data_IF_076019588838
#
_entry.id   IF_076019588838
#
_cell.length_a   1.000
_cell.length_b   1.000
_cell.length_c   1.000
_cell.angle_alpha   90.00
_cell.angle_beta   90.00
_cell.angle_gamma   90.00
#
_symmetry.space_group_name_H-M   'P 1'
#
loop_
_entity.id
_entity.type
_entity.pdbx_description
1 polymer ?
#
# COMPACT_ATOMS: atom_id res chain seq x y z
N UNK A 1 -19.35 -19.61 25.74
CA UNK A 1 -19.83 -18.32 25.76
C UNK A 1 -18.56 -17.66 27.06
N UNK A 2 -17.95 -17.75 27.37
CA UNK A 2 -16.70 -17.19 28.49
C UNK A 2 -16.02 -16.23 28.58
N UNK A 3 -15.84 -15.21 29.28
CA UNK A 3 -15.32 -13.90 29.85
C UNK A 3 -14.59 -13.26 28.38
N UNK A 4 -14.87 -13.77 27.58
CA UNK A 4 -13.99 -12.36 26.34
C UNK A 4 -15.16 -11.83 26.06
N UNK A 5 -16.54 -11.81 26.07
CA UNK A 5 -17.58 -10.93 25.79
C UNK A 5 -17.77 -9.42 26.24
N UNK A 6 -17.24 -9.54 27.87
CA UNK A 6 -16.73 -8.73 28.82
C UNK A 6 -15.69 -7.69 28.66
N UNK A 7 -14.93 -7.98 27.87
CA UNK A 7 -14.00 -7.21 28.01
C UNK A 7 -13.60 -5.95 26.62
N UNK A 8 -14.41 -6.36 25.04
CA UNK A 8 -14.81 -5.21 24.31
C UNK A 8 -15.76 -4.62 24.66
N UNK A 9 -16.63 -5.03 25.86
CA UNK A 9 -17.29 -3.51 26.37
C UNK A 9 -16.98 -2.37 27.35
N UNK A 10 -15.55 -3.14 27.67
CA UNK A 10 -14.73 -2.20 28.99
C UNK A 10 -13.42 -1.37 28.26
N UNK A 11 -13.76 -0.83 27.18
CA UNK A 11 -12.52 0.11 26.69
C UNK A 11 -13.53 1.08 27.14
N UNK A 12 -12.69 2.07 28.46
CA UNK A 12 -13.41 3.71 28.07
C UNK A 12 -13.09 4.47 26.87
N UNK A 13 -14.15 4.57 26.52
CA UNK A 13 -14.35 5.66 25.68
C UNK A 13 -13.72 6.72 25.94
N UNK A 14 -12.35 6.88 25.98
CA UNK A 14 -11.51 7.91 25.40
C UNK A 14 -12.71 8.86 24.91
N UNK A 15 -13.14 9.85 25.42
CA UNK A 15 -13.63 11.11 24.97
C UNK A 15 -12.97 11.48 23.83
N UNK A 16 -12.40 11.29 22.44
CA UNK A 16 -11.82 11.86 21.83
C UNK A 16 -12.92 12.47 20.94
N UNK A 17 -12.22 13.93 21.10
CA UNK A 17 -12.85 14.63 20.65
C UNK A 17 -13.09 14.95 19.00
N UNK A 18 -14.70 14.33 19.10
CA UNK A 18 -15.27 13.88 17.67
C UNK A 18 -14.48 13.31 16.44
N UNK A 19 -13.83 12.15 16.87
CA UNK A 19 -13.06 11.21 15.72
C UNK A 19 -13.70 11.48 14.10
N UNK A 20 -15.25 11.36 14.12
CA UNK A 20 -15.74 11.57 12.86
C UNK A 20 -15.49 12.59 11.89
N UNK A 21 -14.98 13.93 12.45
CA UNK A 21 -14.76 14.98 11.06
C UNK A 21 -13.23 14.81 11.15
N UNK A 22 -12.76 14.10 12.13
CA UNK A 22 -10.70 14.46 11.67
C UNK A 22 -10.42 13.03 10.24
N UNK A 23 -10.84 12.08 10.15
CA UNK A 23 -10.62 11.32 9.02
C UNK A 23 -10.49 12.23 7.78
N UNK A 24 -11.79 12.28 7.25
CA UNK A 24 -11.95 13.07 6.05
C UNK A 24 -10.77 14.34 5.98
N UNK A 25 -10.82 14.95 7.32
CA UNK A 25 -10.07 16.25 6.52
C UNK A 25 -8.23 15.69 6.53
N UNK A 26 -8.18 14.59 7.84
CA UNK A 26 -6.59 13.93 7.76
C UNK A 26 -6.38 13.81 5.83
N UNK A 27 -7.35 13.17 5.27
CA UNK A 27 -6.76 12.38 3.94
C UNK A 27 -6.79 13.63 3.25
N UNK A 28 -7.70 14.79 3.15
CA UNK A 28 -7.54 15.95 2.69
C UNK A 28 -6.12 16.61 2.85
N UNK A 29 -5.96 16.85 4.11
CA UNK A 29 -4.60 17.16 4.52
C UNK A 29 -3.40 16.70 4.29
N UNK A 30 -3.48 15.21 4.39
CA UNK A 30 -2.29 14.42 4.11
C UNK A 30 -2.07 14.61 2.30
N UNK A 31 -3.31 14.71 1.53
CA UNK A 31 -2.64 14.74 -0.07
C UNK A 31 -2.28 15.80 -0.33
N UNK A 32 -3.08 17.46 0.82
CA UNK A 32 -2.04 18.16 -0.18
C UNK A 32 -1.11 18.40 0.35
N UNK A 33 -0.47 18.17 1.65
CA UNK A 33 0.55 18.18 2.11
C UNK A 33 1.73 17.61 1.41
N UNK A 34 1.36 16.41 0.82
CA UNK A 34 2.68 15.74 -0.24
C UNK A 34 2.35 16.42 -1.49
N UNK A 35 1.62 16.89 -2.40
CA UNK A 35 1.53 17.86 -2.99
C UNK A 35 2.09 18.35 -3.00
N UNK A 36 2.14 19.62 -2.14
CA UNK A 36 3.02 20.86 -1.92
C UNK A 36 4.36 20.64 -1.38
N UNK A 37 4.64 19.62 -0.53
CA UNK A 37 6.15 19.10 -0.53
C UNK A 37 6.58 18.69 -1.77
N UNK A 38 5.63 17.84 -2.51
CA UNK A 38 6.47 17.06 -4.20
C UNK A 38 6.87 19.00 -4.84
N UNK A 39 5.89 19.77 -4.87
CA UNK A 39 5.89 21.03 -5.88
C UNK A 39 7.02 21.92 -4.95
N UNK A 40 7.29 21.95 -3.78
CA UNK A 40 8.61 22.94 -2.71
C UNK A 40 9.86 22.13 -3.46
N UNK A 41 9.84 20.78 -3.23
CA UNK A 41 10.91 20.22 -3.64
C UNK A 41 11.62 20.29 -4.98
N UNK A 42 9.87 20.31 -6.01
CA UNK A 42 10.41 20.64 -7.40
C UNK A 42 11.29 22.01 -7.62
N UNK A 43 10.94 23.04 -7.05
CA UNK A 43 11.72 24.14 -7.47
C UNK A 43 12.88 23.72 -6.45
N UNK A 44 13.34 23.26 -5.52
CA UNK A 44 14.54 23.13 -4.96
C UNK A 44 15.40 22.55 -6.29
N UNK A 45 15.01 21.16 -6.68
CA UNK A 45 15.57 20.73 -7.68
C UNK A 45 16.18 21.40 -8.65
N UNK A 46 15.36 22.07 -9.55
CA UNK A 46 15.09 22.76 -10.57
C UNK A 46 15.85 24.01 -10.22
N UNK A 47 16.41 24.87 -9.37
CA UNK A 47 16.98 25.97 -8.76
C UNK A 47 18.58 25.20 -8.76
N UNK A 48 18.82 24.36 -8.06
CA UNK A 48 20.15 23.50 -8.10
C UNK A 48 20.51 23.23 -8.84
N UNK A 49 19.95 22.10 -10.58
CA UNK A 49 19.91 21.62 -11.59
C UNK A 49 20.09 23.16 -12.59
N UNK A 50 19.42 24.23 -12.52
CA UNK A 50 19.74 25.80 -13.13
C UNK A 50 21.33 26.12 -12.65
N UNK A 51 21.30 26.31 -11.62
CA UNK A 51 22.89 26.47 -11.00
C UNK A 51 24.05 25.58 -11.55
N UNK A 52 23.81 23.85 -11.66
CA UNK A 52 24.81 23.52 -12.13
C UNK A 52 24.97 23.53 -14.06
N UNK A 53 23.27 23.64 -14.58
CA UNK A 53 23.82 23.96 -16.35
C UNK A 53 24.64 25.37 -16.28
N UNK A 54 24.32 26.33 -15.42
CA UNK A 54 25.32 27.40 -15.88
C UNK A 54 26.62 27.59 -15.52
N UNK A 55 26.84 26.87 -14.40
CA UNK A 55 28.29 26.49 -13.87
C UNK A 55 28.78 25.73 -15.25
N UNK A 56 28.09 24.73 -14.99
CA UNK A 56 28.74 23.52 -16.40
C UNK A 56 29.12 23.82 -17.69
N UNK A 57 28.39 25.16 -18.13
CA UNK A 57 27.70 25.41 -19.48
C UNK A 57 27.61 24.05 -20.16
N UNK A 58 26.46 23.71 -19.51
CA UNK A 58 26.00 22.11 -20.17
C UNK A 58 24.16 22.71 -20.00
N UNK A 59 23.33 22.00 -21.10
CA UNK A 59 22.30 22.45 -21.21
C UNK A 59 21.49 21.54 -19.82
N UNK A 60 19.91 22.01 -19.37
CA UNK A 60 19.58 21.33 -18.56
C UNK A 60 19.06 19.93 -18.59
N UNK A 61 18.68 19.43 -19.63
CA UNK A 61 18.65 17.97 -20.12
C UNK A 61 19.57 17.51 -20.15
N UNK A 62 20.64 17.35 -19.78
CA UNK A 62 22.06 16.77 -19.96
C UNK A 62 22.99 16.85 -18.28
N UNK A 63 21.96 17.44 -17.40
CA UNK A 63 21.98 17.48 -15.54
C UNK A 63 21.07 17.09 -15.51
N UNK A 64 19.80 17.47 -16.17
CA UNK A 64 18.73 16.55 -14.96
C UNK A 64 18.03 15.44 -15.38
N UNK A 65 18.66 14.40 -14.57
CA UNK A 65 18.84 12.93 -14.46
C UNK A 65 17.76 12.84 -13.88
N UNK A 66 16.86 11.04 -13.91
CA UNK A 66 15.90 10.90 -13.15
C UNK A 66 16.51 10.01 -12.13
N UNK A 67 15.70 9.43 -11.27
CA UNK A 67 15.78 8.56 -9.98
C UNK A 67 17.34 8.76 -9.32
N UNK A 68 17.70 7.55 -8.92
CA UNK A 68 19.07 7.88 -8.05
C UNK A 68 20.14 8.79 -8.07
N UNK A 69 20.48 8.49 -9.65
CA UNK A 69 21.61 9.20 -10.38
C UNK A 69 21.40 10.49 -9.86
N UNK A 70 20.13 11.45 -9.88
CA UNK A 70 19.91 13.21 -9.29
C UNK A 70 20.52 13.28 -8.12
N UNK A 71 19.97 12.12 -6.93
CA UNK A 71 20.12 12.90 -5.41
C UNK A 71 22.00 12.18 -5.14
N UNK A 72 21.74 11.18 -5.49
CA UNK A 72 23.76 10.80 -5.69
C UNK A 72 24.91 10.85 -6.01
N UNK A 73 24.82 11.83 -7.76
CA UNK A 73 25.68 11.99 -8.36
C UNK A 73 25.43 14.06 -8.40
N UNK A 74 24.70 14.39 -9.34
CA UNK A 74 24.30 15.68 -10.00
C UNK A 74 24.25 16.42 -8.29
N UNK A 75 23.34 16.32 -7.65
CA UNK A 75 23.00 17.31 -6.39
C UNK A 75 24.39 17.35 -5.14
N UNK A 76 24.95 16.31 -4.85
CA UNK A 76 26.11 16.04 -3.81
C UNK A 76 27.32 16.78 -5.00
N UNK A 77 27.65 16.60 -6.54
CA UNK A 77 28.36 17.56 -7.31
C UNK A 77 27.94 18.96 -6.94
N UNK A 78 26.61 19.76 -6.85
CA UNK A 78 26.14 21.04 -7.10
C UNK A 78 26.60 21.44 -5.29
N UNK A 79 26.72 20.56 -4.24
CA UNK A 79 26.66 21.17 -2.96
C UNK A 79 28.34 21.45 -2.64
N UNK A 80 28.82 20.52 -3.32
CA UNK A 80 30.37 20.60 -3.28
C UNK A 80 30.97 21.67 -3.97
N UNK A 81 30.44 22.75 -4.21
CA UNK A 81 30.54 24.00 -4.62
C UNK A 81 30.05 24.91 -3.99
N UNK A 82 29.31 24.64 -2.82
CA UNK A 82 28.56 26.37 -2.12
C UNK A 82 29.68 26.37 -1.05
N UNK A 83 29.94 27.42 -0.68
CA UNK A 83 30.35 27.56 0.49
C UNK A 83 30.20 27.12 2.03
N UNK A 84 30.79 26.22 2.74
CA UNK A 84 30.20 25.42 3.90
C UNK A 84 29.10 24.22 3.42
N UNK A 85 30.21 23.45 2.14
CA UNK A 85 29.43 22.41 1.72
C UNK A 85 29.07 21.51 2.27
N UNK A 86 30.25 21.05 3.70
CA UNK A 86 29.73 20.15 4.66
C UNK A 86 28.54 19.68 5.48
N UNK A 87 27.88 21.27 5.34
CA UNK A 87 27.00 21.47 6.48
C UNK A 87 25.79 21.36 5.65
N UNK A 88 25.88 21.25 4.31
CA UNK A 88 25.11 21.21 3.69
C UNK A 88 24.70 19.96 2.76
N UNK A 89 25.67 19.08 2.47
CA UNK A 89 25.63 17.71 2.50
C UNK A 89 25.21 16.54 3.72
N UNK A 90 25.21 17.14 5.13
CA UNK A 90 24.77 16.88 6.28
C UNK A 90 23.44 16.42 6.37
N UNK A 91 23.16 18.05 5.80
CA UNK A 91 21.14 18.17 6.08
C UNK A 91 20.35 17.51 4.84
N UNK A 92 21.48 17.46 3.33
CA UNK A 92 20.78 16.53 2.52
C UNK A 92 20.73 15.25 2.28
N UNK A 93 21.85 14.75 3.29
CA UNK A 93 21.80 13.05 2.96
C UNK A 93 20.78 12.83 4.68
N UNK A 94 20.35 13.58 5.11
CA UNK A 94 19.84 13.20 6.56
C UNK A 94 18.62 13.30 5.87
N UNK A 95 18.29 14.14 5.40
CA UNK A 95 17.12 14.43 4.96
C UNK A 95 16.65 13.15 3.74
N UNK A 96 17.17 12.11 3.07
CA UNK A 96 16.79 11.50 2.42
C UNK A 96 16.93 10.35 2.97
N UNK A 97 17.52 10.11 3.87
CA UNK A 97 17.45 9.14 5.52
C UNK A 97 15.73 9.54 5.70
N UNK A 98 15.94 10.37 6.22
CA UNK A 98 14.51 10.35 7.29
C UNK A 98 13.16 10.41 6.35
N UNK A 99 13.37 10.52 4.68
CA UNK A 99 12.22 10.01 3.92
C UNK A 99 12.21 8.89 3.23
N UNK A 100 13.15 8.11 3.69
CA UNK A 100 13.39 7.07 3.25
C UNK A 100 13.15 5.80 4.51
N UNK A 101 13.28 6.17 5.48
CA UNK A 101 12.95 5.70 6.93
C UNK A 101 11.23 5.60 7.17
N UNK A 102 10.65 6.80 7.26
CA UNK A 102 8.60 6.84 7.51
C UNK A 102 8.29 5.90 6.55
N UNK A 103 9.09 5.97 4.80
CA UNK A 103 8.09 5.33 4.08
C UNK A 103 7.98 3.87 4.85
N UNK A 104 9.35 3.62 4.68
CA UNK A 104 9.46 1.75 5.39
C UNK A 104 8.87 1.44 6.88
N UNK A 105 8.55 2.63 7.62
CA UNK A 105 8.06 2.07 9.06
C UNK A 105 6.47 1.86 8.31
N UNK A 106 6.12 2.55 7.37
CA UNK A 106 4.87 2.27 7.04
C UNK A 106 4.25 1.39 6.35
N UNK A 107 5.43 0.84 5.14
CA UNK A 107 5.46 -0.39 4.78
C UNK A 107 5.62 -1.61 5.63
N UNK A 108 6.50 -1.76 6.41
CA UNK A 108 6.60 -2.77 7.90
C UNK A 108 5.39 -2.89 8.74
N UNK A 109 5.00 -2.16 9.20
CA UNK A 109 3.78 -1.52 10.06
C UNK A 109 2.54 -2.54 9.36
N UNK A 110 2.43 -2.37 8.04
CA UNK A 110 1.30 -2.79 6.91
C UNK A 110 0.96 -4.22 7.40
N UNK A 111 2.65 -4.99 7.08
CA UNK A 111 2.55 -6.61 7.41
C UNK A 111 2.59 -6.76 8.98
N UNK A 112 3.08 -6.35 9.61
CA UNK A 112 3.01 -6.42 11.20
C UNK A 112 1.78 -6.12 11.66
N UNK A 113 0.84 -5.58 11.53
CA UNK A 113 -0.80 -5.08 11.54
C UNK A 113 -1.84 -6.00 11.26
N UNK A 114 -1.33 -6.67 9.56
CA UNK A 114 -1.82 -7.98 9.12
C UNK A 114 -1.87 -9.26 9.39
N UNK A 115 -0.61 -9.13 9.80
CA UNK A 115 -0.40 -10.64 10.14
C UNK A 115 -1.06 -10.83 11.62
N UNK A 116 -0.54 -10.15 12.63
CA UNK A 116 -1.22 -9.57 14.16
C UNK A 116 -2.27 -9.28 14.08
N UNK A 117 -3.62 -9.00 13.06
CA UNK A 117 -4.68 -9.38 13.61
C UNK A 117 -4.88 -10.60 12.49
N UNK A 118 -4.52 -10.97 12.11
CA UNK A 118 -4.88 -12.64 11.52
C UNK A 118 -4.87 -13.53 12.31
N UNK A 119 -3.05 -14.02 12.98
CA UNK A 119 -2.42 -14.69 13.76
C UNK A 119 -2.65 -14.21 15.35
N UNK A 120 -3.31 -14.68 16.68
CA UNK A 120 -3.36 -14.50 17.89
C UNK A 120 -1.78 -14.50 18.34
N UNK A 121 -0.97 -15.49 17.75
CA UNK A 121 0.80 -15.90 18.44
C UNK A 121 1.20 -14.59 17.99
N UNK A 122 1.39 -14.24 16.60
CA UNK A 122 2.02 -12.87 16.39
C UNK A 122 1.73 -12.15 17.00
N UNK A 123 0.74 -11.31 17.41
CA UNK A 123 -0.08 -10.67 18.05
C UNK A 123 0.71 -10.41 19.28
N UNK A 124 0.46 -11.76 20.52
CA UNK A 124 1.08 -11.80 21.37
C UNK A 124 2.47 -11.77 21.74
N UNK A 125 3.55 -12.14 20.09
CA UNK A 125 4.86 -12.06 20.39
C UNK A 125 5.34 -11.35 19.41
N UNK A 126 4.91 -10.03 19.35
CA UNK A 126 4.91 -8.75 18.31
C UNK A 126 6.29 -8.51 18.41
N UNK A 127 7.32 -8.37 19.47
CA UNK A 127 8.42 -8.20 19.32
C UNK A 127 9.41 -8.48 18.70
N UNK A 128 9.75 -10.52 19.11
CA UNK A 128 9.97 -11.18 17.98
C UNK A 128 9.62 -11.91 16.83
N UNK A 129 8.41 -11.13 16.46
CA UNK A 129 7.95 -11.42 15.05
C UNK A 129 8.74 -10.60 14.38
N UNK A 130 8.86 -8.91 14.66
CA UNK A 130 9.61 -7.55 13.96
C UNK A 130 11.14 -8.40 13.96
N UNK A 131 11.95 -9.28 15.25
CA UNK A 131 12.95 -9.41 15.42
C UNK A 131 12.98 -9.89 14.18
N UNK A 132 12.56 -11.62 13.62
CA UNK A 132 12.45 -11.97 12.46
C UNK A 132 12.39 -11.73 11.13
N UNK A 133 11.73 -11.08 11.29
CA UNK A 133 11.07 -10.08 9.81
C UNK A 133 11.99 -9.33 9.28
N UNK A 134 12.85 -8.46 10.27
CA UNK A 134 13.89 -7.86 9.86
C UNK A 134 15.24 -8.50 9.83
N UNK A 135 15.56 -9.28 10.31
CA UNK A 135 16.52 -10.36 9.93
C UNK A 135 16.34 -10.94 9.15
N UNK A 136 15.48 -11.50 8.35
CA UNK A 136 14.82 -11.89 7.34
C UNK A 136 15.34 -10.85 6.15
N UNK A 137 14.36 -9.63 6.09
CA UNK A 137 14.88 -8.45 5.24
C UNK A 137 16.04 -8.48 5.14
N UNK A 138 16.90 -8.10 6.38
CA UNK A 138 18.55 -8.18 6.30
C UNK A 138 19.64 -9.33 5.44
N UNK A 139 18.64 -10.42 5.37
CA UNK A 139 19.67 -11.78 4.57
C UNK A 139 19.63 -11.61 3.12
N UNK A 140 17.99 -11.11 2.89
CA UNK A 140 17.54 -11.79 1.93
C UNK A 140 17.92 -9.95 0.96
N UNK A 141 18.24 -8.95 1.70
CA UNK A 141 18.59 -7.72 1.14
C UNK A 141 20.34 -7.82 0.60
N UNK A 142 21.12 -9.14 1.37
CA UNK A 142 22.49 -8.46 1.56
C UNK A 142 23.17 -8.99 -0.17
N UNK A 143 22.56 -9.34 -1.22
CA UNK A 143 22.59 -9.09 -2.57
C UNK A 143 22.39 -8.14 -2.86
N UNK A 144 22.10 -7.16 -2.41
CA UNK A 144 21.37 -5.45 -2.84
C UNK A 144 22.67 -4.79 -2.35
N UNK A 145 23.78 -5.38 -1.56
CA UNK A 145 24.69 -4.79 -1.21
C UNK A 145 26.08 -5.71 -1.68
N UNK A 146 25.88 -5.87 -2.46
CA UNK A 146 26.88 -6.21 -3.44
C UNK A 146 27.92 -5.53 -4.51
N UNK A 147 28.83 -5.71 -5.15
CA UNK A 147 29.21 -4.92 -6.43
C UNK A 147 28.26 -4.32 -7.42
N UNK A 148 27.37 -5.66 -7.81
CA UNK A 148 26.12 -5.55 -8.60
C UNK A 148 24.80 -5.01 -8.04
N UNK A 149 25.17 -4.81 -6.57
CA UNK A 149 23.55 -5.11 -6.03
C UNK A 149 22.80 -3.48 -6.83
N UNK A 150 23.06 -2.52 -7.33
CA UNK A 150 22.92 -1.94 -8.13
C UNK A 150 21.26 -2.15 -9.30
N UNK A 151 21.77 -3.56 -9.77
CA UNK A 151 20.91 -4.57 -10.68
C UNK A 151 20.08 -4.64 -9.98
N UNK A 152 20.03 -5.59 -8.47
CA UNK A 152 19.07 -6.06 -8.02
C UNK A 152 18.13 -5.27 -7.34
N UNK A 153 18.64 -3.79 -7.50
CA UNK A 153 17.35 -3.18 -6.71
C UNK A 153 17.14 -2.32 -7.85
N UNK A 154 17.46 -1.87 -8.94
CA UNK A 154 16.78 -1.50 -10.37
C UNK A 154 15.15 -3.20 -10.65
N UNK A 155 16.03 -3.96 -10.57
CA UNK A 155 15.22 -5.31 -11.13
C UNK A 155 13.87 -4.85 -9.99
N UNK A 156 13.99 -5.29 -8.62
CA UNK A 156 13.01 -4.95 -7.90
C UNK A 156 12.73 -3.53 -8.09
N UNK A 157 12.92 -2.57 -7.95
CA UNK A 157 11.96 -1.10 -8.14
C UNK A 157 11.31 -1.21 -9.66
N UNK A 158 11.79 -2.17 -10.56
CA UNK A 158 10.76 -2.37 -11.80
C UNK A 158 9.73 -3.21 -11.51
N UNK A 159 10.06 -4.31 -10.69
CA UNK A 159 8.81 -5.01 -11.20
C UNK A 159 8.12 -5.84 -9.96
N UNK A 160 8.82 -5.19 -8.54
CA UNK A 160 7.70 -5.47 -7.27
C UNK A 160 6.58 -5.20 -7.33
N UNK A 161 6.53 -3.15 -7.23
CA UNK A 161 5.41 -2.75 -6.77
C UNK A 161 4.55 -2.63 -7.80
N UNK A 162 5.35 -2.45 -9.32
CA UNK A 162 4.70 -0.94 -10.07
C UNK A 162 3.40 -1.27 -10.52
N UNK A 163 3.27 -2.82 -11.41
CA UNK A 163 1.99 -3.62 -12.14
C UNK A 163 1.29 -3.78 -10.82
N UNK A 164 2.15 -5.19 -10.05
CA UNK A 164 1.30 -5.44 -8.46
C UNK A 164 0.14 -4.56 -7.79
N UNK A 165 0.80 -3.74 -7.96
CA UNK A 165 -0.11 -2.26 -6.73
C UNK A 165 -1.60 -2.19 -7.33
N UNK A 166 -1.16 -1.59 -8.65
CA UNK A 166 -2.40 -0.81 -9.97
C UNK A 166 -3.20 -2.41 -10.05
N UNK A 167 -2.86 -3.58 -10.15
CA UNK A 167 -3.74 -4.63 -10.33
C UNK A 167 -4.52 -4.47 -8.80
N UNK A 168 -4.08 -4.48 -7.92
CA UNK A 168 -4.02 -4.78 -6.51
C UNK A 168 -5.64 -3.90 -6.30
N UNK A 169 -5.00 -2.60 -6.27
CA UNK A 169 -5.97 -1.20 -5.94
C UNK A 169 -7.25 -1.78 -7.28
N UNK A 170 -7.14 -1.38 -7.94
CA UNK A 170 -8.03 -1.87 -9.15
C UNK A 170 -9.03 -2.76 -8.83
N UNK A 171 -8.57 -4.17 -8.14
CA UNK A 171 -9.51 -5.25 -7.40
C UNK A 171 -10.31 -4.48 -6.27
N UNK A 172 -9.57 -3.47 -5.54
CA UNK A 172 -9.95 -3.38 -3.76
C UNK A 172 -11.18 -2.18 -4.60
N UNK A 173 -10.91 -0.97 -6.04
CA UNK A 173 -11.98 -0.06 -5.87
C UNK A 173 -13.49 -0.79 -6.34
N UNK A 174 -13.39 -2.23 -7.48
CA UNK A 174 -13.94 -3.09 -7.67
C UNK A 174 -14.75 -3.77 -6.48
N UNK A 175 -14.40 -4.06 -5.50
CA UNK A 175 -14.95 -5.15 -4.33
C UNK A 175 -15.61 -3.99 -3.32
N UNK A 176 -15.34 -2.91 -3.19
CA UNK A 176 -15.57 -2.13 -2.08
C UNK A 176 -16.89 -1.15 -3.57
N UNK A 177 -16.62 -0.61 -4.56
CA UNK A 177 -17.94 0.13 -4.73
C UNK A 177 -18.69 -0.67 -5.61
N UNK A 178 -18.45 -1.77 -5.83
CA UNK A 178 -19.62 -3.06 -7.16
C UNK A 178 -19.86 -4.34 -6.35
N UNK A 179 -18.80 -4.96 -5.50
CA UNK A 179 -19.60 -6.19 -4.71
C UNK A 179 -20.14 -6.04 -3.10
N UNK A 180 -19.22 -4.90 -2.89
CA UNK A 180 -19.85 -4.46 -1.36
C UNK A 180 -20.99 -3.55 -1.51
N UNK A 181 -20.78 -2.50 -2.82
CA UNK A 181 -21.55 -1.51 -2.63
C UNK A 181 -21.78 -0.34 -2.80
N UNK A 182 -21.04 0.69 -3.46
CA UNK A 182 -20.72 2.25 -2.74
C UNK A 182 -22.08 2.81 -1.98
N UNK A 183 -23.19 2.95 -2.17
CA UNK A 183 -24.20 2.99 -1.23
C UNK A 183 -23.84 2.62 -0.05
N UNK A 184 -23.64 1.59 0.44
CA UNK A 184 -23.64 1.00 1.88
C UNK A 184 -22.55 1.18 2.26
N UNK A 185 -21.32 1.71 1.28
CA UNK A 185 -19.83 1.88 1.82
C UNK A 185 -20.10 3.30 2.46
N UNK A 186 -20.96 4.10 1.66
CA UNK A 186 -21.47 5.91 1.83
C UNK A 186 -21.98 5.71 3.33
N UNK A 187 -22.85 4.65 3.50
CA UNK A 187 -23.60 4.35 4.57
C UNK A 187 -22.79 4.34 6.09
N UNK A 188 -22.04 3.49 5.61
CA UNK A 188 -20.81 3.16 6.72
C UNK A 188 -19.91 4.45 7.20
N UNK A 189 -19.31 4.90 6.05
CA UNK A 189 -19.22 6.54 6.47
C UNK A 189 -19.33 7.52 7.07
N UNK A 190 -20.70 7.20 7.05
CA UNK A 190 -22.25 8.59 7.30
C UNK A 190 -22.22 7.47 8.66
N UNK A 191 -22.13 6.79 9.32
CA UNK A 191 -21.69 6.22 10.67
C UNK A 191 -21.18 6.61 11.98
N UNK A 192 -19.89 6.42 10.99
CA UNK A 192 -18.15 6.54 11.07
C UNK A 192 -18.21 8.60 11.79
N UNK A 193 -18.51 9.32 10.53
CA UNK A 193 -17.93 10.41 10.10
C UNK A 193 -19.22 11.87 11.02
N UNK A 194 -20.64 11.05 10.65
CA UNK A 194 -21.81 12.05 10.79
C UNK A 194 -22.24 12.54 9.59
N UNK A 195 -21.62 12.57 8.37
CA UNK A 195 -22.07 12.61 7.20
C UNK A 195 -21.72 12.12 6.30
N UNK A 196 -22.59 11.97 5.11
CA UNK A 196 -22.68 10.42 3.91
C UNK A 196 -21.87 11.48 3.21
N UNK A 197 -20.55 10.46 2.35
CA UNK A 197 -19.95 11.41 1.29
C UNK A 197 -20.87 11.55 -0.13
N UNK A 198 -20.54 12.75 -0.17
CA UNK A 198 -21.29 13.61 -1.73
C UNK A 198 -21.08 12.66 -2.80
N UNK A 199 -21.99 12.84 -3.92
CA UNK A 199 -22.27 12.36 -4.96
C UNK A 199 -20.33 12.66 -5.81
N UNK A 200 -19.97 13.20 -5.90
CA UNK A 200 -18.54 12.99 -6.38
C UNK A 200 -17.48 12.18 -6.03
N UNK A 201 -17.51 11.93 -4.60
CA UNK A 201 -16.68 10.87 -4.02
C UNK A 201 -17.29 9.63 -4.93
N UNK A 202 -18.23 9.22 -4.49
CA UNK A 202 -18.85 8.32 -4.34
C UNK A 202 -19.18 7.75 -6.53
N UNK A 203 -18.72 9.08 -7.23
CA UNK A 203 -18.67 8.92 -8.79
C UNK A 203 -17.20 8.42 -8.84
N UNK A 204 -16.77 9.03 -8.16
CA UNK A 204 -15.11 8.72 -8.37
C UNK A 204 -14.70 7.29 -8.07
N UNK A 205 -15.01 6.76 -6.87
CA UNK A 205 -14.84 5.61 -6.46
C UNK A 205 -15.17 3.97 -7.37
N UNK A 206 -16.55 4.90 -7.72
CA UNK A 206 -17.49 3.65 -8.92
C UNK A 206 -16.99 3.65 -10.21
N UNK A 207 -16.22 4.85 -11.04
CA UNK A 207 -16.13 4.65 -12.21
C UNK A 207 -14.63 5.36 -12.77
N UNK A 208 -14.29 6.47 -12.06
CA UNK A 208 -13.20 7.37 -12.04
C UNK A 208 -11.75 6.46 -12.21
N UNK A 209 -11.65 6.23 -10.65
CA UNK A 209 -10.83 5.79 -9.93
C UNK A 209 -10.34 4.54 -11.37
N UNK A 210 -11.41 2.90 -11.36
CA UNK A 210 -11.41 2.39 -11.85
C UNK A 210 -11.05 2.26 -12.90
N UNK A 211 -11.10 3.09 -13.77
CA UNK A 211 -11.17 3.46 -15.02
C UNK A 211 -9.65 4.43 -15.78
N UNK A 212 -9.33 4.82 -14.41
CA UNK A 212 -8.53 6.00 -14.47
C UNK A 212 -7.00 4.87 -14.10
N UNK A 213 -7.23 3.89 -12.90
CA UNK A 213 -5.87 2.73 -12.83
C UNK A 213 -6.36 1.88 -14.22
N UNK A 214 -7.60 1.43 -15.00
CA UNK A 214 -7.27 0.74 -16.23
C UNK A 214 -6.66 1.07 -17.02
N UNK A 215 -6.68 2.26 -17.54
CA UNK A 215 -5.82 3.60 -18.03
C UNK A 215 -4.67 3.70 -17.94
N UNK A 216 -3.70 3.72 -16.77
CA UNK A 216 -2.61 3.51 -16.23
C UNK A 216 -2.10 2.19 -16.66
N UNK A 217 -2.37 1.70 -16.70
CA UNK A 217 -2.60 -0.39 -16.87
C UNK A 217 -1.97 -0.43 -18.13
N UNK A 218 -2.77 -0.15 -19.04
CA UNK A 218 -2.98 -0.40 -20.48
C UNK A 218 -1.98 0.15 -20.91
N UNK A 219 -1.92 1.81 -21.17
CA UNK A 219 -0.57 2.49 -21.39
C UNK A 219 1.14 1.98 -20.36
N UNK A 220 1.05 1.82 -19.74
CA UNK A 220 2.09 0.82 -18.86
C UNK A 220 2.35 -0.36 -19.84
N UNK A 221 1.43 -1.26 -20.35
CA UNK A 221 1.79 -2.62 -20.95
C UNK A 221 2.20 -2.06 -22.24
N UNK A 222 1.39 -1.12 -23.12
CA UNK A 222 1.71 -0.61 -24.56
C UNK A 222 3.04 -0.07 -24.56
N UNK A 223 3.72 0.44 -23.50
CA UNK A 223 4.85 1.04 -23.10
C UNK A 223 5.84 0.22 -22.26
N UNK A 224 5.67 -0.93 -22.38
CA UNK A 224 6.51 -1.96 -21.71
C UNK A 224 7.34 -1.89 -22.87
N UNK A 225 8.90 -2.16 -22.08
CA UNK A 225 10.38 -2.58 -22.88
C UNK A 225 11.00 -3.63 -21.43
N UNK A 226 11.91 -4.58 -22.18
CA UNK A 226 12.94 -5.25 -21.55
C UNK A 226 13.43 -4.07 -20.31
N UNK A 227 13.58 -4.45 -19.24
CA UNK A 227 14.62 -3.82 -18.39
C UNK A 227 15.79 -3.97 -18.70
N UNK A 228 16.25 -2.30 -19.33
CA UNK A 228 17.74 -1.53 -19.32
C UNK A 228 18.38 -1.31 -18.55
N UNK A 229 18.97 -1.09 -17.89
CA UNK A 229 20.25 0.40 -16.97
C UNK A 229 21.47 0.43 -18.07
N UNK A 230 21.30 1.96 -18.75
CA UNK A 230 22.34 2.30 -19.57
C UNK A 230 22.52 1.36 -20.83
N UNK A 231 23.86 0.80 -20.51
CA UNK A 231 24.11 -0.25 -22.18
C UNK A 231 23.74 -1.58 -21.47
N UNK A 232 23.63 -1.74 -20.59
CA UNK A 232 23.10 -2.94 -19.70
C UNK A 232 21.92 -3.74 -20.05
N UNK A 233 21.18 -4.56 -20.89
CA UNK A 233 20.45 -5.01 -21.24
C UNK A 233 20.29 -6.60 -20.27
N UNK A 234 19.12 -6.04 -19.62
CA UNK A 234 19.28 -7.26 -18.30
C UNK A 234 18.53 -8.68 -19.17
N UNK A 235 19.09 -10.37 -18.92
CA UNK A 235 18.93 -11.07 -19.82
C UNK A 235 17.45 -11.68 -19.40
N UNK A 236 16.67 -12.72 -20.21
CA UNK A 236 15.74 -12.93 -20.21
C UNK A 236 15.08 -13.55 -18.85
N UNK A 237 15.79 -14.35 -18.62
CA UNK A 237 15.78 -14.74 -17.05
C UNK A 237 15.59 -14.03 -16.25
N UNK A 238 15.91 -12.81 -16.23
CA UNK A 238 16.06 -11.64 -15.31
C UNK A 238 15.08 -10.96 -15.55
N UNK A 239 14.04 -10.85 -16.44
CA UNK A 239 12.70 -10.26 -16.55
C UNK A 239 12.06 -11.40 -16.36
N UNK A 240 11.75 -12.87 -16.53
CA UNK A 240 11.30 -13.56 -16.11
C UNK A 240 11.11 -13.63 -14.66
N UNK A 241 12.09 -13.90 -13.97
CA UNK A 241 12.02 -13.60 -12.20
C UNK A 241 11.21 -12.12 -11.83
N UNK A 242 11.67 -11.44 -12.61
CA UNK A 242 11.12 -9.42 -12.43
C UNK A 242 9.03 -10.09 -12.75
N UNK A 243 8.73 -10.74 -13.53
CA UNK A 243 7.33 -10.99 -13.83
C UNK A 243 7.05 -12.25 -12.55
N UNK A 244 7.76 -13.24 -12.37
CA UNK A 244 7.11 -13.63 -11.44
C UNK A 244 7.03 -13.50 -9.95
N UNK A 245 7.89 -12.41 -9.68
CA UNK A 245 7.68 -10.95 -8.44
C UNK A 245 6.45 -10.73 -8.51
N UNK A 246 6.09 -9.89 -9.82
CA UNK A 246 4.95 -9.20 -9.89
C UNK A 246 3.91 -10.32 -9.80
N UNK A 247 3.62 -11.25 -10.73
CA UNK A 247 2.49 -12.04 -10.22
C UNK A 247 2.06 -12.52 -9.69
N UNK A 248 3.11 -13.23 -8.44
CA UNK A 248 2.83 -13.83 -7.42
C UNK A 248 2.00 -13.05 -5.87
N UNK A 249 2.27 -11.83 -6.21
CA UNK A 249 1.45 -11.00 -5.70
C UNK A 249 -0.46 -10.60 -6.33
N UNK A 250 -0.20 -10.77 -7.34
CA UNK A 250 -1.71 -10.68 -8.20
C UNK A 250 -2.30 -11.86 -8.30
N UNK A 251 -1.84 -12.95 -8.64
CA UNK A 251 -2.05 -14.40 -8.61
C UNK A 251 -2.99 -15.00 -6.98
N UNK A 252 -2.25 -14.28 -5.91
CA UNK A 252 -2.98 -14.30 -4.61
C UNK A 252 -3.98 -14.23 -4.70
N UNK A 253 -4.78 -13.01 -5.19
CA UNK A 253 -6.50 -12.48 -4.97
C UNK A 253 -7.30 -13.80 -6.00
N UNK A 254 -6.76 -13.88 -7.30
CA UNK A 254 -7.94 -14.79 -7.70
C UNK A 254 -7.66 -16.86 -7.39
N UNK A 255 -6.58 -16.56 -6.64
CA UNK A 255 -5.90 -17.65 -6.04
C UNK A 255 -6.83 -18.28 -4.75
N UNK A 256 -7.25 -16.98 -3.61
CA UNK A 256 -8.09 -17.32 -2.68
C UNK A 256 -9.45 -17.00 -2.98
N UNK A 257 -9.46 -16.21 -4.27
CA UNK A 257 -11.30 -16.16 -4.59
C UNK A 257 -11.61 -17.47 -4.86
N UNK A 258 -10.72 -18.40 -5.89
CA UNK A 258 -10.84 -19.71 -6.33
C UNK A 258 -11.13 -20.78 -5.11
N UNK A 259 -9.55 -20.74 -4.25
CA UNK A 259 -10.02 -21.74 -2.77
C UNK A 259 -11.10 -21.38 -2.13
N UNK A 260 -11.05 -20.26 -1.80
CA UNK A 260 -12.82 -20.11 -1.00
C UNK A 260 -14.30 -20.60 -1.77
N UNK A 261 -13.76 -20.43 -2.88
CA UNK A 261 -15.27 -20.87 -3.95
C UNK A 261 -15.24 -22.68 -3.58
N UNK A 262 -13.89 -23.09 -3.97
CA UNK A 262 -13.89 -25.04 -3.66
C UNK A 262 -14.32 -25.41 -2.46
N UNK A 263 -13.95 -24.63 -1.22
CA UNK A 263 -13.96 -24.99 0.23
C UNK A 263 -15.97 -25.00 0.95
N UNK A 264 -16.01 -23.63 0.27
CA UNK A 264 -17.40 -23.20 0.65
C UNK A 264 -18.46 -24.36 0.13
N UNK A 265 -19.39 -24.95 1.15
CA UNK A 265 -20.22 -25.76 0.34
C UNK A 265 -21.85 -24.97 0.27
N UNK A 266 -22.21 -26.23 -1.13
CA UNK A 266 -23.62 -25.79 -1.65
C UNK A 266 -23.46 -25.63 -2.88
N UNK A 267 -24.49 -25.14 -3.67
CA UNK A 267 -24.49 -24.89 -4.90
C UNK A 267 -23.69 -23.71 -5.38
N UNK A 268 -23.15 -23.53 -6.89
CA UNK A 268 -22.20 -22.26 -7.28
C UNK A 268 -22.87 -20.42 -6.93
N UNK A 269 -24.02 -20.67 -6.90
CA UNK A 269 -24.83 -19.69 -6.39
C UNK A 269 -25.01 -19.20 -5.05
N UNK A 270 -25.23 -20.41 -3.80
CA UNK A 270 -25.30 -20.19 -2.49
C UNK A 270 -23.71 -19.83 -2.06
N UNK A 271 -22.66 -20.40 -2.82
CA UNK A 271 -21.42 -19.85 -2.52
C UNK A 271 -21.05 -18.06 -2.77
N UNK A 272 -21.30 -17.89 -3.76
CA UNK A 272 -20.82 -16.59 -4.30
C UNK A 272 -21.92 -15.92 -3.09
N UNK A 273 -22.91 -16.22 -2.78
CA UNK A 273 -23.92 -15.16 -2.15
C UNK A 273 -23.08 -15.16 -0.75
N UNK A 274 -22.68 -16.33 0.08
CA UNK A 274 -21.51 -16.71 1.12
C UNK A 274 -20.66 -16.09 1.34
N UNK A 275 -19.75 -16.16 0.27
CA UNK A 275 -18.56 -15.36 0.11
C UNK A 275 -18.68 -13.61 0.03
N UNK A 276 -19.59 -13.40 -0.88
CA UNK A 276 -20.42 -11.81 -0.95
C UNK A 276 -20.92 -10.89 0.17
N UNK A 277 -21.30 -11.97 1.07
CA UNK A 277 -21.88 -11.41 2.33
C UNK A 277 -21.13 -10.92 3.53
N UNK A 278 -21.10 -9.76 4.19
CA UNK A 278 -19.99 -9.12 4.86
C UNK A 278 -20.19 -9.58 6.12
N UNK A 279 -19.00 -9.95 6.53
CA UNK A 279 -19.30 -10.43 8.49
C UNK A 279 -20.20 -9.47 9.12
N UNK A 280 -20.63 -8.20 9.10
CA UNK A 280 -21.74 -6.91 10.06
C UNK A 280 -23.13 -7.58 9.75
N UNK A 281 -23.59 -8.22 8.48
CA UNK A 281 -24.83 -8.83 7.91
C UNK A 281 -25.10 -10.19 8.43
N UNK A 282 -23.86 -11.01 8.52
CA UNK A 282 -23.83 -12.48 9.13
C UNK A 282 -24.23 -12.21 10.63
N UNK A 283 -23.97 -11.28 11.70
CA UNK A 283 -23.97 -11.02 12.96
C UNK A 283 -25.22 -10.24 13.32
N UNK A 284 -25.49 -9.12 12.31
CA UNK A 284 -27.22 -9.29 12.08
C UNK A 284 -28.41 -10.19 12.08
N UNK A 285 -28.06 -10.80 11.56
CA UNK A 285 -28.86 -12.82 11.52
C UNK A 285 -28.66 -13.71 12.98
N UNK A 286 -27.73 -13.51 13.51
CA UNK A 286 -27.03 -14.46 14.37
C UNK A 286 -28.32 -13.69 15.37
N UNK A 287 -28.05 -12.49 15.96
CA UNK A 287 -28.80 -11.82 16.41
C UNK A 287 -30.06 -12.03 16.66
N UNK A 288 -30.70 -12.04 15.57
CA UNK A 288 -32.13 -11.62 15.17
C UNK A 288 -32.64 -13.37 15.25
N UNK A 289 -31.81 -14.21 15.18
CA UNK A 289 -32.15 -16.13 15.49
C UNK A 289 -32.42 -16.23 17.42
N UNK A 290 -31.19 -15.35 18.55
CA UNK A 290 -31.16 -15.63 19.22
C UNK A 290 -32.35 -14.82 19.92
N UNK A 291 -32.80 -13.80 19.56
CA UNK A 291 -33.98 -13.42 19.93
C UNK A 291 -36.16 -13.61 19.67
N UNK A 292 -35.56 -14.31 18.19
CA UNK A 292 -36.66 -15.28 18.20
C UNK A 292 -37.35 -16.33 18.99
N UNK A 293 -36.81 -17.28 18.77
CA UNK A 293 -36.96 -18.54 19.98
C UNK A 293 -35.96 -18.84 20.55
N UNK A 294 -36.63 -19.42 21.99
CA UNK A 294 -35.55 -19.93 22.82
C UNK A 294 -35.51 -21.22 22.68
N UNK A 295 -35.31 -22.21 21.67
CA UNK A 295 -35.35 -23.49 21.30
C UNK A 295 -34.99 -24.43 19.92
N UNK A 296 -33.41 -24.30 19.58
CA UNK A 296 -32.72 -25.20 19.14
C UNK A 296 -31.40 -24.45 18.60
N UNK A 297 -30.75 -25.39 19.97
CA UNK A 297 -29.34 -25.27 19.45
C UNK A 297 -28.97 -26.17 18.94
N UNK A 298 -28.32 -25.88 17.36
CA UNK A 298 -27.19 -27.00 16.62
C UNK A 298 -25.88 -26.27 16.92
N UNK A 299 -25.28 -26.43 18.21
CA UNK A 299 -23.83 -25.99 18.14
C UNK A 299 -23.04 -26.37 16.38
N UNK A 300 -22.72 -25.40 16.15
CA UNK A 300 -21.48 -25.47 15.10
C UNK A 300 -20.00 -25.02 16.00
N UNK A 301 -19.30 -26.02 15.76
CA UNK A 301 -17.72 -25.81 16.44
C UNK A 301 -17.22 -25.19 15.91
N UNK A 302 -16.48 -24.04 17.10
CA UNK A 302 -15.64 -23.08 16.41
C UNK A 302 -14.16 -23.14 15.51
N UNK A 303 -13.66 -24.73 15.36
CA UNK A 303 -12.32 -25.04 14.85
C UNK A 303 -12.10 -25.13 13.62
N UNK A 304 -12.91 -24.65 13.07
CA UNK A 304 -12.69 -24.69 11.35
C UNK A 304 -13.29 -23.80 11.20
N UNK A 305 -12.31 -22.36 10.54
CA UNK A 305 -11.48 -21.26 10.10
C UNK A 305 -10.67 -21.16 10.28
#
# INVERSE_FOLDING_TARGET
MSRYSEYLLRVPILEIPNPSSLYSNDALATSTINCCTSFLAGFVIFSVLGYMSEKTNMPIDKVATEGPGLVFVVYPEAIATLPGATFWSLLFFMMLLTLGLDSSFGGSEAIITALSDEYAIIKNHREIFVGILFTFYFIIGLPSCTQGGSYVVNLMDKYAAGYSILMAVFFETVAVSWLYGVNRFADDIKAMVGFRPGIYWRLCWKFIAPAFILCIMAFGFIQYKPLQVDEYVYPMWANALGWCVALSSILCLPGLAIYNLIITKGTIRQRFKILTTPWRDLQKQSVVVEGGNPGSIAEADPEEV
#
